data_IF_100897379069
#
_entry.id   IF_100897379069
#
_cell.length_a   1.000
_cell.length_b   1.000
_cell.length_c   1.000
_cell.angle_alpha   90.00
_cell.angle_beta   90.00
_cell.angle_gamma   90.00
#
_symmetry.space_group_name_H-M   'P 1'
#
loop_
_entity.id
_entity.type
_entity.pdbx_description
1 polymer ?
#
# COMPACT_ATOMS: atom_id res chain seq x y z
N UNK A 1 10.19 -10.86 -5.91
CA UNK A 1 9.70 -10.97 -7.02
C UNK A 1 8.34 -11.42 -7.03
N UNK A 2 7.22 -10.79 -7.58
CA UNK A 2 5.41 -11.85 -6.94
C UNK A 2 5.48 -12.10 -8.23
N UNK A 3 4.16 -13.13 -7.98
CA UNK A 3 4.14 -13.79 -9.43
C UNK A 3 2.65 -13.52 -9.59
N UNK A 4 2.23 -12.84 -8.48
CA UNK A 4 0.69 -12.39 -8.50
C UNK A 4 0.45 -11.46 -7.56
N UNK A 5 -0.22 -10.48 -7.89
CA UNK A 5 -0.23 -9.29 -6.45
C UNK A 5 -2.01 -8.57 -6.92
N UNK A 6 -2.64 -8.52 -5.95
CA UNK A 6 -3.70 -7.79 -5.85
C UNK A 6 -3.91 -7.06 -4.77
N UNK A 7 -4.38 -5.95 -4.92
CA UNK A 7 -4.81 -4.53 -4.03
C UNK A 7 -6.16 -4.03 -4.17
N UNK A 8 -6.75 -4.24 -3.01
CA UNK A 8 -8.26 -3.77 -3.08
C UNK A 8 -8.29 -2.38 -1.83
N UNK A 9 -8.75 -1.68 -2.52
CA UNK A 9 -9.30 -0.16 -1.52
C UNK A 9 -10.45 -0.59 -0.76
N UNK A 10 -10.13 -0.35 0.63
CA UNK A 10 -10.83 -0.34 2.10
C UNK A 10 -11.45 0.85 2.04
N UNK A 11 -10.73 1.89 2.03
CA UNK A 11 -11.39 2.94 2.08
C UNK A 11 -10.67 4.47 1.36
N UNK A 12 -11.74 5.18 1.43
CA UNK A 12 -11.10 6.72 0.31
C UNK A 12 -11.71 7.75 1.54
N UNK A 13 -10.87 8.62 1.70
CA UNK A 13 -10.78 10.22 2.17
C UNK A 13 -10.36 11.33 1.26
N UNK A 14 -11.38 11.71 0.75
CA UNK A 14 -11.04 13.26 -0.51
C UNK A 14 -11.31 14.11 0.53
N UNK A 15 -10.52 15.22 0.07
CA UNK A 15 -11.35 16.69 0.90
C UNK A 15 -10.36 17.84 0.01
N UNK A 16 -10.47 18.69 -0.05
CA UNK A 16 -10.13 20.20 -0.85
C UNK A 16 -8.57 20.06 -0.98
N UNK A 17 -7.36 19.13 0.10
CA UNK A 17 -6.16 19.24 0.26
C UNK A 17 -5.65 18.09 -0.35
N UNK A 18 -6.10 16.95 -0.96
CA UNK A 18 -6.53 15.51 -1.68
C UNK A 18 -6.97 14.61 -1.23
N UNK A 19 -6.38 13.50 -1.42
CA UNK A 19 -7.00 12.08 -1.05
C UNK A 19 -6.20 11.61 0.04
N UNK A 20 -7.14 10.25 0.66
CA UNK A 20 -5.89 9.47 1.27
C UNK A 20 -7.10 8.36 0.96
N UNK A 21 -5.85 6.64 0.69
CA UNK A 21 -6.48 5.78 0.25
C UNK A 21 -6.06 4.33 1.20
N UNK A 22 -6.73 4.07 1.63
CA UNK A 22 -6.51 2.99 2.42
C UNK A 22 -6.46 1.93 1.53
N UNK A 23 -5.42 0.44 1.95
CA UNK A 23 -5.69 -0.42 1.04
C UNK A 23 -4.85 -1.65 1.66
N UNK A 24 -5.25 -3.08 1.15
CA UNK A 24 -4.92 -4.07 1.62
C UNK A 24 -4.39 -4.67 -0.06
N UNK A 25 -3.01 -4.95 0.34
CA UNK A 25 -2.10 -6.12 -1.18
C UNK A 25 -2.50 -7.56 -0.48
N UNK A 26 -2.45 -8.55 -1.55
CA UNK A 26 -2.39 -10.03 -1.61
C UNK A 26 -1.08 -10.56 -2.67
N UNK A 27 0.00 -11.06 -2.29
CA UNK A 27 0.66 -11.54 -3.24
C UNK A 27 1.29 -12.76 -2.91
N UNK A 28 1.87 -13.31 -4.00
CA UNK A 28 2.33 -14.77 -4.12
C UNK A 28 3.95 -14.40 -4.44
N UNK A 29 4.66 -14.73 -3.59
CA UNK A 29 6.37 -14.77 -3.33
C UNK A 29 6.61 -15.84 -4.37
N UNK A 30 7.72 -15.42 -5.28
CA UNK A 30 8.69 -16.84 -6.09
C UNK A 30 9.06 -17.51 -5.35
N UNK A 31 8.77 -18.61 -5.12
CA UNK A 31 8.74 -19.86 -3.91
C UNK A 31 7.64 -20.04 -2.90
N UNK A 32 6.45 -19.54 -2.67
CA UNK A 32 5.70 -20.77 -2.34
C UNK A 32 5.20 -19.87 -1.21
N UNK A 33 5.74 -18.12 -0.66
CA UNK A 33 4.99 -17.61 0.35
C UNK A 33 4.15 -16.87 -0.02
N UNK A 34 2.70 -16.39 0.60
CA UNK A 34 1.61 -15.70 0.72
C UNK A 34 2.38 -14.41 1.42
N UNK A 35 2.13 -13.34 0.80
CA UNK A 35 1.97 -12.02 1.37
C UNK A 35 1.01 -10.73 1.65
N UNK A 36 0.52 -11.06 2.40
CA UNK A 36 -0.41 -9.79 2.98
C UNK A 36 0.04 -8.07 3.66
N UNK A 37 0.01 -7.65 3.10
CA UNK A 37 0.39 -6.46 3.80
C UNK A 37 -0.71 -5.17 3.40
N UNK A 38 -0.79 -4.13 3.99
CA UNK A 38 -1.74 -2.98 4.05
C UNK A 38 -1.09 -1.79 3.94
N UNK A 39 -1.81 -0.92 3.72
CA UNK A 39 -0.83 0.92 3.08
C UNK A 39 -2.07 1.58 3.41
N UNK A 40 -1.56 2.88 3.38
CA UNK A 40 -2.38 3.73 2.83
C UNK A 40 -1.81 5.09 1.79
N UNK A 41 -1.97 5.23 1.01
CA UNK A 41 -1.42 6.39 -0.23
C UNK A 41 -2.38 7.82 0.07
N UNK A 42 -1.24 8.98 0.79
CA UNK A 42 -1.73 10.18 0.78
C UNK A 42 -1.33 10.82 -0.42
N UNK A 43 -2.10 11.89 -1.59
CA UNK A 43 -2.24 12.16 -2.61
C UNK A 43 -2.46 13.49 -2.10
N UNK A 44 -1.42 14.40 -1.90
CA UNK A 44 -1.56 16.04 -1.88
C UNK A 44 -2.13 16.85 -3.66
N UNK A 45 -3.05 17.61 -3.09
CA UNK A 45 -3.38 18.71 -3.85
C UNK A 45 -2.92 20.19 -3.68
N UNK A 46 -2.53 20.60 -4.36
CA UNK A 46 -2.79 22.10 -4.51
C UNK A 46 -2.97 22.95 -5.68
N UNK A 47 -3.99 23.77 -6.23
CA UNK A 47 -4.44 24.14 -7.62
C UNK A 47 -4.97 22.90 -7.98
N UNK A 48 -5.87 22.36 -7.69
CA UNK A 48 -6.38 21.23 -9.02
C UNK A 48 -5.42 20.64 -9.20
N UNK A 49 -3.75 20.64 -8.75
CA UNK A 49 -2.86 19.76 -9.65
C UNK A 49 -2.15 19.15 -8.23
N UNK A 50 -1.91 17.71 -9.04
CA UNK A 50 -0.95 16.80 -7.82
C UNK A 50 0.15 17.29 -7.81
N UNK A 51 0.47 17.43 -6.02
CA UNK A 51 1.39 17.92 -5.32
C UNK A 51 2.67 17.07 -4.98
N UNK A 52 2.05 16.26 -4.25
CA UNK A 52 2.40 14.88 -3.37
C UNK A 52 1.87 13.38 -3.58
N UNK A 53 2.78 12.33 -3.51
CA UNK A 53 2.28 11.86 -3.25
C UNK A 53 3.03 10.52 -2.10
N UNK A 54 2.67 9.95 -1.38
CA UNK A 54 3.27 9.39 -0.14
C UNK A 54 2.37 8.08 -0.15
N UNK A 55 3.51 7.44 0.29
CA UNK A 55 3.03 5.75 0.15
C UNK A 55 3.09 5.35 1.68
N UNK A 56 3.00 4.83 2.88
CA UNK A 56 2.89 4.54 3.81
C UNK A 56 2.57 2.85 3.75
N UNK A 57 3.17 1.96 4.24
CA UNK A 57 2.57 0.32 4.38
C UNK A 57 3.00 -0.26 5.93
N UNK A 58 2.93 -1.45 6.02
CA UNK A 58 3.22 -2.09 6.75
C UNK A 58 5.07 -2.87 6.41
N UNK A 59 5.74 -2.31 6.35
CA UNK A 59 6.77 -3.33 5.68
C UNK A 59 7.17 -4.73 6.51
N UNK A 60 6.87 -4.17 8.03
CA UNK A 60 7.18 -5.66 9.08
C UNK A 60 6.79 -7.25 8.13
N UNK A 61 5.37 -6.44 7.26
CA UNK A 61 5.25 -8.03 6.78
C UNK A 61 6.19 -8.77 5.80
N UNK A 62 6.95 -7.70 5.08
CA UNK A 62 8.05 -8.42 4.35
C UNK A 62 9.20 -8.91 4.92
N UNK A 63 9.29 -8.93 6.43
CA UNK A 63 10.47 -9.42 7.36
C UNK A 63 9.70 -10.52 7.69
N UNK A 64 10.37 -11.85 7.15
CA UNK A 64 10.24 -13.28 7.43
C UNK A 64 10.79 -13.21 8.86
N UNK A 65 10.25 -14.47 9.37
CA UNK A 65 10.63 -15.03 10.58
C UNK A 65 12.33 -14.94 10.93
N UNK A 66 12.92 -13.88 11.60
CA UNK A 66 14.07 -14.25 12.12
C UNK A 66 14.83 -15.23 12.19
N UNK A 67 15.64 -15.41 11.40
CA UNK A 67 16.22 -17.24 11.61
C UNK A 67 17.08 -16.77 12.98
N UNK A 68 16.95 -17.47 13.81
CA UNK A 68 17.27 -17.63 15.39
C UNK A 68 17.71 -18.81 15.40
#
# INVERSE_FOLDING_TARGET
MFDTISTEFTRSLDDDRGSSLEWTSRGTRTGGGELTYTGVTVIDVANEQGTGVRTYYDSAAFLGPSAG
#
